data_IF_599345564821
#
_entry.id   IF_599345564821
#
_cell.length_a   1.000
_cell.length_b   1.000
_cell.length_c   1.000
_cell.angle_alpha   90.00
_cell.angle_beta   90.00
_cell.angle_gamma   90.00
#
_symmetry.space_group_name_H-M   'P 1'
#
loop_
_entity.id
_entity.type
_entity.pdbx_description
1 polymer ?
#
# COMPACT_ATOMS: atom_id res chain seq x y z
N UNK A 1 -14.41 17.33 -0.90
CA UNK A 1 -13.43 16.21 -2.19
C UNK A 1 -11.70 17.70 -1.95
N UNK A 2 -10.93 17.18 -1.46
CA UNK A 2 -9.90 18.57 -1.49
C UNK A 2 -8.80 18.25 -3.01
N UNK A 3 -8.51 19.72 -3.20
CA UNK A 3 -7.82 19.64 -4.55
C UNK A 3 -7.23 18.59 -4.78
N UNK A 4 -6.44 17.74 -3.83
CA UNK A 4 -5.20 17.40 -3.84
C UNK A 4 -5.82 16.09 -4.46
N UNK A 5 -6.97 15.46 -3.41
CA UNK A 5 -7.59 14.50 -4.34
C UNK A 5 -7.80 14.21 -5.65
N UNK A 6 -8.44 15.35 -6.43
CA UNK A 6 -8.78 15.65 -7.65
C UNK A 6 -7.93 15.61 -8.52
N UNK A 7 -6.66 15.83 -8.05
CA UNK A 7 -5.37 16.19 -8.96
C UNK A 7 -4.98 14.54 -8.88
N UNK A 8 -4.88 13.42 -7.63
CA UNK A 8 -4.67 12.21 -7.50
C UNK A 8 -4.84 11.04 -8.23
N UNK A 9 -6.42 11.18 -8.38
CA UNK A 9 -7.34 10.80 -9.27
C UNK A 9 -7.11 10.92 -10.90
N UNK A 10 -7.00 12.14 -11.12
CA UNK A 10 -6.71 12.49 -12.56
C UNK A 10 -5.91 12.01 -13.47
N UNK A 11 -4.64 12.52 -12.54
CA UNK A 11 -2.89 11.69 -12.67
C UNK A 11 -2.96 10.10 -13.27
N UNK A 12 -3.53 9.20 -12.00
CA UNK A 12 -3.99 8.08 -12.04
C UNK A 12 -4.74 7.56 -13.04
N UNK A 13 -5.89 8.20 -13.70
CA UNK A 13 -6.81 8.07 -15.01
C UNK A 13 -5.66 8.56 -16.12
N UNK A 14 -4.93 9.28 -16.07
CA UNK A 14 -4.70 9.44 -17.06
C UNK A 14 -2.72 8.59 -17.80
N UNK A 15 -2.21 8.13 -16.86
CA UNK A 15 -1.28 7.61 -16.88
C UNK A 15 -0.85 5.97 -16.54
N UNK A 16 -2.43 5.69 -16.04
CA UNK A 16 -2.26 3.70 -16.16
C UNK A 16 -2.66 3.63 -17.27
N UNK A 17 -3.63 4.00 -18.00
CA UNK A 17 -3.80 2.92 -19.53
C UNK A 17 -2.50 2.74 -20.25
N UNK A 18 -1.12 3.46 -19.99
CA UNK A 18 -0.23 3.41 -20.76
C UNK A 18 0.85 2.87 -20.38
N UNK A 19 0.55 2.49 -18.88
CA UNK A 19 1.86 1.66 -18.33
C UNK A 19 1.94 0.19 -19.13
N UNK A 20 1.25 -0.55 -19.58
CA UNK A 20 1.07 -1.49 -20.40
C UNK A 20 2.02 -1.91 -21.83
N UNK A 21 1.87 -0.59 -22.19
CA UNK A 21 2.48 -0.48 -23.64
C UNK A 21 4.22 0.82 -23.46
N UNK A 22 4.49 1.22 -22.55
CA UNK A 22 5.33 2.10 -22.45
C UNK A 22 6.36 1.44 -22.55
N UNK A 23 7.44 2.34 -23.37
CA UNK A 23 8.87 2.11 -23.20
C UNK A 23 9.92 3.08 -23.28
N UNK A 24 11.08 2.68 -22.78
CA UNK A 24 12.48 3.66 -22.31
C UNK A 24 12.50 4.31 -23.64
N UNK A 25 12.34 5.47 -23.81
CA UNK A 25 13.03 6.28 -24.26
C UNK A 25 14.66 6.49 -24.64
N UNK A 26 15.06 6.98 -25.71
CA UNK A 26 16.49 6.88 -25.56
C UNK A 26 17.35 7.39 -25.00
N UNK A 27 17.07 8.06 -23.68
CA UNK A 27 17.98 8.80 -22.89
C UNK A 27 17.37 7.88 -21.39
N UNK A 28 16.56 7.21 -21.21
CA UNK A 28 16.14 6.36 -20.29
C UNK A 28 16.79 5.18 -20.36
N UNK A 29 17.20 4.61 -21.58
CA UNK A 29 17.79 3.56 -21.88
C UNK A 29 19.67 4.03 -22.06
N UNK A 30 20.15 5.04 -21.73
CA UNK A 30 21.39 5.45 -21.47
C UNK A 30 21.61 5.52 -20.42
N UNK A 31 20.69 5.56 -19.20
CA UNK A 31 20.88 5.91 -18.10
C UNK A 31 20.36 4.32 -17.14
N UNK A 32 19.82 3.65 -17.84
CA UNK A 32 19.13 2.41 -17.39
C UNK A 32 20.62 1.68 -16.64
N UNK A 33 21.82 1.75 -16.86
CA UNK A 33 21.99 0.91 -16.49
C UNK A 33 23.25 1.33 -15.41
N UNK A 34 23.40 3.33 -15.51
CA UNK A 34 23.99 4.06 -14.57
C UNK A 34 23.56 4.59 -13.39
N UNK A 35 22.10 4.78 -13.82
CA UNK A 35 21.17 5.13 -12.84
C UNK A 35 20.26 4.09 -12.10
N UNK A 36 19.52 2.98 -12.91
CA UNK A 36 19.12 2.03 -12.15
C UNK A 36 19.74 0.78 -11.80
N UNK A 37 21.28 0.95 -12.52
CA UNK A 37 21.80 -0.52 -12.58
C UNK A 37 20.92 -1.93 -12.88
N UNK A 38 20.00 -1.41 -14.30
CA UNK A 38 19.39 -2.45 -14.79
C UNK A 38 19.38 -2.22 -16.37
N UNK A 39 19.07 -3.72 -16.74
CA UNK A 39 19.54 -3.81 -18.33
C UNK A 39 18.17 -3.14 -18.78
N UNK A 40 17.65 -2.32 -20.15
CA UNK A 40 16.83 -1.62 -20.56
C UNK A 40 15.70 -2.32 -20.62
N UNK A 41 15.68 -3.83 -21.04
CA UNK A 41 14.95 -4.62 -20.91
C UNK A 41 13.62 -5.13 -19.48
N UNK A 42 14.72 -5.10 -18.25
CA UNK A 42 14.74 -5.31 -17.10
C UNK A 42 13.77 -4.10 -16.97
N UNK A 43 14.14 -2.91 -17.08
CA UNK A 43 13.17 -1.78 -16.59
C UNK A 43 12.34 -1.39 -16.96
N UNK A 44 12.18 -1.92 -18.43
CA UNK A 44 10.75 -2.05 -18.83
C UNK A 44 9.78 -2.94 -18.65
N UNK A 45 10.75 -4.76 -18.08
CA UNK A 45 9.60 -5.76 -17.51
C UNK A 45 9.21 -4.93 -16.02
N UNK A 46 9.94 -4.38 -15.27
CA UNK A 46 9.47 -4.11 -14.39
C UNK A 46 8.57 -3.21 -13.90
N UNK A 47 8.20 -2.00 -14.82
CA UNK A 47 7.29 -1.27 -15.02
C UNK A 47 6.06 -1.61 -15.65
N UNK A 48 6.00 -3.02 -16.81
CA UNK A 48 5.02 -3.39 -17.20
C UNK A 48 4.35 -4.67 -16.30
N UNK A 49 4.97 -5.14 -15.41
CA UNK A 49 4.91 -6.41 -14.04
C UNK A 49 4.15 -5.55 -13.15
N UNK A 50 4.05 -4.38 -12.94
CA UNK A 50 3.54 -3.48 -12.19
C UNK A 50 4.04 -3.65 -10.24
N UNK A 51 5.56 -3.78 -10.83
CA UNK A 51 6.77 -3.29 -9.50
C UNK A 51 7.03 -1.88 -9.48
N UNK A 52 6.53 -0.98 -10.64
CA UNK A 52 6.82 0.35 -10.56
C UNK A 52 5.00 1.04 -9.50
N UNK A 53 5.21 1.79 -9.16
CA UNK A 53 4.06 2.43 -8.64
C UNK A 53 3.81 3.65 -8.78
N UNK A 54 2.57 3.97 -9.16
CA UNK A 54 2.73 5.59 -9.83
C UNK A 54 2.15 6.96 -8.90
N UNK A 55 3.02 7.87 -9.05
CA UNK A 55 3.00 8.47 -8.00
C UNK A 55 2.15 9.79 -8.27
N UNK A 56 1.26 10.06 -7.11
CA UNK A 56 0.71 11.35 -7.42
C UNK A 56 0.95 12.56 -7.48
N UNK A 57 2.16 13.40 -7.68
CA UNK A 57 2.90 14.22 -8.01
C UNK A 57 3.00 13.60 -9.96
N UNK A 58 2.75 15.11 -10.81
CA UNK A 58 2.24 15.43 -11.98
C UNK A 58 2.98 16.75 -12.10
N UNK A 59 4.02 16.75 -13.32
CA UNK A 59 4.47 18.26 -13.63
C UNK A 59 3.38 18.67 -14.78
N UNK A 60 3.66 19.92 -15.48
CA UNK A 60 2.82 20.07 -16.64
C UNK A 60 3.24 19.46 -17.95
N UNK A 61 4.09 18.23 -17.99
CA UNK A 61 4.90 17.52 -19.07
C UNK A 61 4.78 15.82 -18.64
N UNK A 62 4.95 15.62 -17.47
CA UNK A 62 5.19 14.28 -16.80
C UNK A 62 4.49 13.77 -15.61
N UNK A 63 4.07 12.31 -15.80
CA UNK A 63 3.57 11.85 -14.84
C UNK A 63 4.81 10.78 -14.11
N UNK A 64 4.71 10.29 -13.12
CA UNK A 64 5.91 9.45 -12.28
C UNK A 64 5.57 8.17 -12.10
N UNK A 65 6.57 7.41 -11.99
CA UNK A 65 6.55 5.90 -11.75
C UNK A 65 8.07 5.39 -10.98
N UNK A 66 7.47 5.54 -9.28
CA UNK A 66 8.50 4.95 -8.84
C UNK A 66 8.59 3.54 -8.63
N UNK A 67 10.02 3.28 -9.02
CA UNK A 67 10.55 2.27 -9.04
C UNK A 67 11.97 1.57 -7.63
N UNK A 68 11.60 0.69 -6.85
CA UNK A 68 12.69 0.31 -6.10
C UNK A 68 13.81 -0.51 -6.68
N UNK A 69 14.73 -0.44 -6.61
CA UNK A 69 15.90 -1.33 -7.13
C UNK A 69 16.76 -1.82 -6.44
N UNK A 70 16.47 -3.26 -6.06
CA UNK A 70 17.18 -3.89 -4.99
C UNK A 70 19.06 -3.89 -4.91
N UNK A 71 19.30 -3.38 -5.78
CA UNK A 71 20.82 -4.10 -6.18
C UNK A 71 21.75 -2.46 -6.26
N UNK A 72 20.70 -1.24 -5.80
CA UNK A 72 21.43 -0.23 -5.34
C UNK A 72 20.62 0.13 -4.35
N UNK A 73 19.49 -0.66 -4.01
CA UNK A 73 19.06 -0.23 -2.50
C UNK A 73 18.49 1.41 -3.08
N UNK A 74 17.96 1.74 -3.44
CA UNK A 74 17.13 2.96 -3.62
C UNK A 74 16.45 2.83 -4.29
N UNK A 75 15.32 4.10 -4.17
CA UNK A 75 14.09 4.37 -5.54
C UNK A 75 14.70 5.36 -6.40
N UNK A 76 14.07 4.67 -7.52
CA UNK A 76 14.66 5.59 -8.98
C UNK A 76 13.09 6.02 -9.05
N UNK A 77 12.92 7.18 -10.22
CA UNK A 77 11.79 7.42 -10.52
C UNK A 77 11.95 7.81 -11.86
N UNK A 78 11.09 7.36 -12.74
CA UNK A 78 11.00 6.78 -14.15
C UNK A 78 9.51 8.50 -14.36
N UNK A 79 10.22 9.27 -15.28
CA UNK A 79 9.25 10.53 -15.69
C UNK A 79 8.68 9.93 -17.07
N UNK A 80 7.48 9.64 -17.30
CA UNK A 80 6.68 9.52 -18.28
C UNK A 80 5.78 10.52 -18.85
N UNK A 81 6.22 11.50 -20.03
CA UNK A 81 5.81 12.01 -21.16
C UNK A 81 4.35 11.53 -21.35
N UNK A 82 3.62 11.97 -21.54
CA UNK A 82 2.46 11.50 -22.88
C UNK A 82 2.23 13.13 -23.40
N UNK A 83 3.61 13.38 -23.94
CA UNK A 83 3.44 14.44 -24.69
C UNK A 83 3.81 14.19 -26.35
N UNK A 84 3.22 14.40 -26.91
CA UNK A 84 3.14 13.79 -28.43
C UNK A 84 4.57 14.36 -29.39
N UNK A 85 4.92 15.58 -28.99
CA UNK A 85 6.22 16.21 -29.72
C UNK A 85 7.27 15.37 -28.97
N UNK A 86 7.14 14.30 -27.94
CA UNK A 86 8.28 13.32 -27.23
C UNK A 86 8.09 12.43 -27.41
N UNK A 87 7.04 11.79 -27.86
CA UNK A 87 6.90 10.58 -28.49
C UNK A 87 8.08 10.11 -29.07
N UNK A 88 8.69 8.56 -29.01
CA UNK A 88 9.51 7.61 -29.98
C UNK A 88 8.96 7.31 -30.84
N UNK A 89 8.88 6.94 -32.38
CA UNK A 89 7.98 5.93 -32.89
C UNK A 89 6.61 6.22 -32.60
N UNK A 90 6.42 7.09 -32.50
CA UNK A 90 4.80 7.54 -31.99
C UNK A 90 4.00 6.63 -30.97
N UNK A 91 5.25 6.78 -30.24
CA UNK A 91 4.46 5.88 -28.51
C UNK A 91 4.71 6.64 -27.39
N UNK A 92 4.06 6.58 -26.05
CA UNK A 92 4.80 7.22 -25.09
C UNK A 92 5.64 6.90 -24.68
N UNK A 93 6.91 7.30 -24.04
CA UNK A 93 8.02 6.82 -23.58
C UNK A 93 8.28 7.29 -21.94
N UNK A 94 9.04 6.52 -21.19
CA UNK A 94 9.84 7.06 -20.01
C UNK A 94 10.79 8.13 -20.03
N UNK A 95 11.15 9.11 -20.77
CA UNK A 95 11.75 10.20 -20.87
C UNK A 95 12.76 9.94 -19.91
N UNK A 96 13.11 9.92 -18.95
CA UNK A 96 14.35 9.99 -18.08
C UNK A 96 14.33 9.37 -16.86
N UNK A 97 14.99 9.15 -16.56
CA UNK A 97 15.20 8.36 -15.44
C UNK A 97 16.05 8.86 -13.71
N UNK A 98 15.50 9.49 -12.74
CA UNK A 98 15.58 10.30 -11.76
C UNK A 98 15.78 9.39 -10.33
N UNK A 99 17.07 10.15 -9.77
CA UNK A 99 17.28 9.84 -8.36
C UNK A 99 16.63 10.03 -7.68
N UNK A 100 16.23 9.96 -6.43
CA UNK A 100 15.18 10.07 -5.64
C UNK A 100 15.63 11.87 -5.19
N UNK A 101 16.89 12.07 -4.66
CA UNK A 101 16.86 13.64 -4.81
C UNK A 101 16.98 14.48 -5.99
N UNK A 102 17.51 13.69 -7.26
CA UNK A 102 17.07 14.83 -8.45
C UNK A 102 15.42 15.08 -8.95
N UNK A 103 14.74 14.04 -8.32
CA UNK A 103 13.15 14.46 -8.22
C UNK A 103 12.63 15.00 -7.14
N UNK A 104 13.25 15.03 -5.88
CA UNK A 104 12.98 16.12 -4.77
C UNK A 104 13.48 17.57 -5.53
N UNK A 105 14.19 18.19 -5.63
CA UNK A 105 14.97 19.11 -6.56
C UNK A 105 13.57 19.55 -7.76
N UNK A 106 13.27 18.71 -8.50
CA UNK A 106 12.33 19.32 -9.18
C UNK A 106 10.64 19.53 -8.74
N UNK A 107 11.04 19.68 -7.27
CA UNK A 107 9.63 20.03 -6.29
C UNK A 107 8.52 18.72 -6.47
N UNK A 108 9.19 17.64 -6.84
CA UNK A 108 8.51 16.21 -6.64
C UNK A 108 8.77 16.25 -4.81
N UNK A 109 7.20 15.29 -4.36
CA UNK A 109 8.11 14.77 -3.07
C UNK A 109 7.43 13.16 -2.78
N UNK A 110 7.70 12.34 -2.37
CA UNK A 110 7.08 10.99 -1.92
C UNK A 110 6.83 10.99 -0.73
N UNK A 111 5.66 10.69 -0.40
CA UNK A 111 5.23 10.19 1.13
C UNK A 111 5.69 9.12 1.67
N UNK A 112 6.41 8.71 2.67
CA UNK A 112 7.00 7.63 3.24
C UNK A 112 6.33 6.38 2.77
N UNK A 113 4.93 6.79 3.21
CA UNK A 113 3.49 5.46 2.69
C UNK A 113 4.28 5.08 1.01
N UNK A 114 3.99 6.31 0.60
CA UNK A 114 4.25 5.94 -0.86
C UNK A 114 5.75 4.93 -1.60
N UNK A 115 6.99 5.33 -0.48
CA UNK A 115 7.84 5.02 -0.74
C UNK A 115 8.24 3.99 -0.25
N UNK A 116 7.40 3.75 1.14
CA UNK A 116 7.52 2.10 1.86
C UNK A 116 6.56 0.89 0.23
N UNK A 117 5.21 2.04 -0.04
CA UNK A 117 5.03 1.13 -1.31
C UNK A 117 5.59 0.56 -2.39
N UNK A 118 6.73 1.34 -2.52
CA UNK A 118 6.98 1.17 -3.95
C UNK A 118 8.30 0.10 -3.28
N UNK A 119 8.85 0.05 -2.43
CA UNK A 119 9.87 -0.93 -1.83
C UNK A 119 9.27 -2.19 -1.51
N UNK A 120 8.28 -2.28 -1.17
CA UNK A 120 7.35 -3.20 -0.93
C UNK A 120 6.65 -4.40 -2.12
N UNK A 121 6.90 -3.45 -3.52
CA UNK A 121 6.28 -4.25 -4.56
C UNK A 121 7.64 -5.12 -4.97
N UNK A 122 8.65 -5.11 -4.44
CA UNK A 122 9.62 -5.90 -5.08
C UNK A 122 10.39 -6.77 -3.23
N UNK A 123 10.35 -6.12 -2.23
CA UNK A 123 11.05 -7.27 -0.69
C UNK A 123 9.84 -7.62 -0.61
N UNK A 124 10.27 -8.92 -0.26
CA UNK A 124 9.91 -9.89 0.98
C UNK A 124 9.43 -8.69 2.15
N UNK A 125 8.55 -9.36 3.06
CA UNK A 125 7.90 -8.25 4.26
C UNK A 125 9.21 -8.22 5.12
N UNK A 126 10.48 -9.47 5.33
CA UNK A 126 11.46 -9.07 6.27
C UNK A 126 12.19 -7.94 5.28
N UNK A 127 12.96 -8.49 4.61
CA UNK A 127 13.42 -7.39 3.48
C UNK A 127 12.78 -5.93 3.84
N UNK A 128 11.94 -5.74 3.62
CA UNK A 128 10.60 -4.80 3.82
C UNK A 128 11.09 -4.05 5.25
N UNK A 129 11.38 -4.65 6.11
CA UNK A 129 11.50 -4.44 7.46
C UNK A 129 12.72 -3.60 8.07
N UNK A 130 14.01 -4.79 7.18
CA UNK A 130 15.22 -3.74 7.26
C UNK A 130 15.87 -2.70 6.13
N UNK A 131 14.71 -2.49 4.80
CA UNK A 131 14.99 -1.66 4.91
C UNK A 131 14.37 -0.19 4.78
N UNK A 132 12.94 -0.29 5.46
CA UNK A 132 12.46 0.70 6.69
C UNK A 132 13.07 0.78 7.73
N UNK A 133 14.16 -0.17 8.60
CA UNK A 133 14.95 0.52 9.42
C UNK A 133 16.09 0.96 9.17
N UNK A 134 16.41 1.49 7.63
CA UNK A 134 17.77 2.01 6.89
C UNK A 134 17.35 3.29 6.54
N UNK A 135 15.91 3.23 6.00
CA UNK A 135 15.70 4.69 5.22
C UNK A 135 14.66 5.57 5.80
N UNK A 136 14.09 5.08 6.95
CA UNK A 136 12.72 5.68 7.23
C UNK A 136 13.53 6.21 8.79
N UNK A 137 12.95 7.55 9.48
CA UNK A 137 13.07 8.17 10.69
C UNK A 137 12.09 7.40 11.78
N UNK A 138 13.29 7.06 12.72
CA UNK A 138 12.84 6.43 14.02
C UNK A 138 11.76 6.81 14.64
N UNK A 139 10.61 7.94 13.72
CA UNK A 139 9.71 8.81 13.64
C UNK A 139 8.30 8.17 13.34
N UNK A 140 8.66 7.20 12.08
CA UNK A 140 7.80 6.79 11.40
C UNK A 140 6.83 5.81 12.40
N UNK A 141 5.80 6.09 12.39
CA UNK A 141 4.97 5.21 12.74
C UNK A 141 4.45 4.12 12.58
N UNK A 142 4.78 2.80 12.60
CA UNK A 142 3.99 2.09 11.93
C UNK A 142 2.71 1.83 11.31
N UNK A 143 2.53 1.32 10.28
CA UNK A 143 0.86 1.01 10.11
C UNK A 143 0.53 -0.47 10.98
N UNK A 144 -0.20 0.24 11.35
CA UNK A 144 -1.01 -0.99 11.98
C UNK A 144 -1.71 -2.23 11.65
N UNK A 145 -0.87 -3.03 11.09
CA UNK A 145 -1.71 -4.55 9.98
C UNK A 145 -3.44 -4.93 10.15
N UNK A 146 -3.87 -5.15 9.24
CA UNK A 146 -5.26 -4.95 8.60
C UNK A 146 -5.42 -6.55 8.12
N UNK A 147 -6.36 -7.16 8.71
CA UNK A 147 -6.53 -8.65 7.91
C UNK A 147 -8.10 -8.27 7.16
N UNK A 148 -7.81 -8.94 5.98
CA UNK A 148 -9.19 -9.30 5.43
C UNK A 148 -9.54 -10.41 5.58
N UNK A 149 -10.51 -10.74 5.45
CA UNK A 149 -11.15 -12.46 5.46
C UNK A 149 -11.95 -12.75 4.72
N UNK A 150 -11.64 -13.33 3.62
CA UNK A 150 -12.80 -13.93 2.78
C UNK A 150 -13.20 -14.82 2.89
N UNK A 151 -14.53 -15.20 2.77
CA UNK A 151 -15.61 -16.29 3.09
C UNK A 151 -16.53 -16.28 2.25
N UNK A 152 -17.08 -17.54 2.21
CA UNK A 152 -18.31 -18.21 1.24
C UNK A 152 -19.65 -17.74 2.22
N UNK A 153 -20.52 -17.13 1.78
CA UNK A 153 -21.97 -17.55 2.16
C UNK A 153 -22.79 -17.19 1.44
N UNK A 154 -23.92 -18.18 0.94
CA UNK A 154 -25.46 -18.41 0.17
C UNK A 154 -24.86 -18.76 -0.99
N UNK A 155 -22.99 -19.55 -0.81
CA UNK A 155 -22.38 -19.42 -2.47
C UNK A 155 -22.08 -18.38 -3.12
N UNK A 156 -22.13 -16.96 -2.48
CA UNK A 156 -20.85 -16.15 -2.94
C UNK A 156 -19.83 -15.42 -1.89
N UNK A 157 -18.90 -14.81 -2.51
CA UNK A 157 -17.78 -14.51 -2.11
C UNK A 157 -17.88 -13.09 -1.25
N UNK A 158 -18.06 -13.33 0.28
CA UNK A 158 -17.94 -11.97 0.96
C UNK A 158 -16.41 -11.09 1.97
N UNK A 159 -16.66 -9.98 2.05
CA UNK A 159 -15.15 -9.30 3.02
C UNK A 159 -15.51 -9.07 3.53
N UNK A 160 -14.62 -9.51 5.24
CA UNK A 160 -14.97 -9.27 6.57
C UNK A 160 -13.45 -8.49 6.48
N UNK A 161 -13.68 -7.13 7.23
CA UNK A 161 -12.39 -6.52 7.89
C UNK A 161 -12.19 -6.59 9.32
N UNK A 162 -10.54 -6.52 9.58
CA UNK A 162 -10.52 -6.86 11.21
C UNK A 162 -9.20 -5.87 10.78
N UNK A 163 -9.63 -4.85 12.51
CA UNK A 163 -8.05 -4.28 12.48
C UNK A 163 -7.26 -4.65 13.88
N UNK A 164 -6.01 -4.03 13.67
CA UNK A 164 -4.91 -4.39 15.13
C UNK A 164 -4.69 -5.69 15.79
N UNK A 165 -4.41 -6.96 14.88
CA UNK A 165 -4.37 -8.22 15.61
C UNK A 165 -3.22 -7.85 16.80
N UNK A 166 -3.35 -8.83 17.57
CA UNK A 166 -2.01 -8.38 18.78
C UNK A 166 -1.24 -8.76 18.62
N UNK A 167 -0.07 -8.15 17.38
CA UNK A 167 1.37 -9.12 17.13
C UNK A 167 2.01 -7.82 18.08
N UNK A 168 3.36 -8.28 18.31
CA UNK A 168 4.49 -7.16 18.31
C UNK A 168 5.31 -7.16 17.35
N UNK A 169 5.95 -6.28 17.42
CA UNK A 169 7.15 -6.03 16.74
C UNK A 169 7.98 -6.72 16.08
N UNK A 170 8.75 -7.44 17.04
CA UNK A 170 9.88 -8.26 16.72
C UNK A 170 9.35 -9.20 16.37
N UNK A 171 8.13 -10.25 16.50
CA UNK A 171 7.66 -11.06 15.78
C UNK A 171 7.27 -10.99 14.21
N UNK A 172 6.96 -9.52 13.97
CA UNK A 172 6.60 -9.45 12.25
C UNK A 172 8.28 -8.84 11.52
N UNK A 173 8.83 -8.51 12.50
CA UNK A 173 10.58 -8.51 12.16
C UNK A 173 11.25 -9.79 11.93
N UNK A 174 11.21 -10.81 12.73
CA UNK A 174 11.62 -11.76 12.53
C UNK A 174 11.12 -12.94 11.53
N UNK A 175 9.87 -13.15 11.31
CA UNK A 175 9.30 -14.05 10.97
C UNK A 175 8.24 -13.58 9.80
N UNK A 176 8.26 -12.11 9.77
CA UNK A 176 7.37 -11.39 7.91
C UNK A 176 5.55 -11.82 8.93
N UNK A 177 5.07 -10.32 7.91
CA UNK A 177 3.57 -10.64 8.16
C UNK A 177 2.75 -11.47 7.79
N UNK A 178 2.95 -12.30 7.16
CA UNK A 178 2.31 -13.53 6.37
C UNK A 178 2.44 -14.33 7.43
N UNK A 179 3.30 -14.60 8.45
CA UNK A 179 2.64 -15.44 9.64
C UNK A 179 2.35 -14.77 10.74
N UNK A 180 1.80 -13.46 10.69
CA UNK A 180 0.77 -13.27 11.83
C UNK A 180 0.16 -14.21 12.42
N UNK A 181 -0.59 -15.16 12.05
CA UNK A 181 -1.57 -15.93 12.28
C UNK A 181 -0.65 -17.20 13.21
N UNK A 182 0.26 -17.38 13.46
CA UNK A 182 1.46 -18.07 14.01
C UNK A 182 1.98 -17.68 15.36
N UNK A 183 1.41 -16.09 15.31
CA UNK A 183 1.87 -15.55 16.72
C UNK A 183 0.13 -15.67 17.94
N UNK A 184 0.69 -16.43 18.97
CA UNK A 184 0.23 -17.03 20.20
C UNK A 184 -1.14 -16.12 20.19
N UNK A 185 -0.80 -14.85 20.42
CA UNK A 185 -1.69 -13.57 20.95
C UNK A 185 -2.60 -13.47 19.83
N UNK A 186 -2.25 -13.39 18.45
CA UNK A 186 -3.30 -12.92 17.19
C UNK A 186 -4.00 -14.37 17.27
N UNK A 187 -4.18 -15.73 17.13
CA UNK A 187 -4.77 -16.50 17.00
C UNK A 187 -6.46 -16.55 17.38
N UNK A 188 -5.75 -16.30 19.50
CA UNK A 188 -6.84 -16.13 20.10
C UNK A 188 -8.19 -14.86 19.56
N UNK A 189 -7.32 -13.92 19.08
CA UNK A 189 -7.68 -12.78 18.31
C UNK A 189 -8.77 -12.93 17.36
N UNK A 190 -8.28 -13.71 15.95
CA UNK A 190 -8.65 -14.20 15.10
C UNK A 190 -9.87 -14.87 15.57
N UNK A 191 -10.06 -16.07 16.22
CA UNK A 191 -11.15 -16.47 16.79
C UNK A 191 -12.20 -15.42 17.22
N UNK A 192 -11.72 -14.73 18.27
CA UNK A 192 -13.00 -13.45 18.76
C UNK A 192 -13.82 -12.91 17.39
N UNK A 193 -12.91 -12.52 16.09
CA UNK A 193 -13.21 -11.83 15.23
C UNK A 193 -14.33 -12.40 14.28
N UNK A 194 -14.21 -13.64 14.21
CA UNK A 194 -14.92 -14.42 13.62
C UNK A 194 -16.11 -14.54 14.24
N UNK A 195 -16.12 -14.64 15.63
CA UNK A 195 -17.92 -14.77 16.41
C UNK A 195 -18.20 -13.83 16.35
N UNK A 196 -17.67 -12.54 16.63
CA UNK A 196 -18.43 -11.20 16.88
C UNK A 196 -18.75 -11.36 15.31
N UNK A 197 -18.46 -11.00 14.19
CA UNK A 197 -18.97 -11.13 13.04
C UNK A 197 -19.50 -12.22 12.19
N UNK A 198 -20.01 -13.11 13.01
CA UNK A 198 -20.70 -14.47 13.14
C UNK A 198 -20.31 -14.93 11.44
N UNK A 199 -19.05 -14.65 11.65
CA UNK A 199 -18.36 -15.79 10.46
C UNK A 199 -17.98 -17.32 10.44
N UNK A 200 -18.92 -18.74 10.13
CA UNK A 200 -18.34 -19.91 10.47
C UNK A 200 -16.90 -19.85 10.06
N UNK A 201 -16.00 -20.00 10.83
CA UNK A 201 -14.70 -20.57 10.52
C UNK A 201 -14.48 -21.43 9.15
N UNK A 202 -15.36 -22.41 8.86
CA UNK A 202 -15.37 -23.32 7.63
C UNK A 202 -15.51 -23.13 6.37
N UNK A 203 -15.88 -21.56 6.37
CA UNK A 203 -16.63 -20.92 4.79
C UNK A 203 -15.25 -19.91 4.74
N UNK A 204 -14.08 -20.12 5.56
CA UNK A 204 -13.12 -18.86 5.58
C UNK A 204 -12.09 -19.60 3.93
N UNK A 205 -11.92 -18.75 3.00
CA UNK A 205 -11.73 -19.57 1.95
C UNK A 205 -9.93 -18.69 1.91
N UNK A 206 -10.02 -17.07 2.46
CA UNK A 206 -8.71 -16.91 2.49
C UNK A 206 -8.84 -15.40 3.25
N UNK A 207 -7.13 -15.29 3.61
CA UNK A 207 -7.09 -14.59 4.63
C UNK A 207 -5.85 -13.77 3.77
N UNK A 208 -6.45 -12.06 3.92
CA UNK A 208 -4.76 -11.45 3.54
C UNK A 208 -4.88 -10.27 4.87
N UNK A 209 -3.10 -10.20 4.95
CA UNK A 209 -2.77 -9.21 5.65
C UNK A 209 -2.48 -8.20 4.93
N UNK A 210 -2.57 -6.46 5.43
CA UNK A 210 -2.39 -5.34 4.84
C UNK A 210 -1.55 -4.48 6.14
N UNK A 211 -0.46 -3.98 5.50
CA UNK A 211 0.12 -2.58 6.06
C UNK A 211 0.03 -1.86 5.39
N UNK A 212 -0.53 -1.75 3.97
CA UNK A 212 0.23 -0.62 2.59
C UNK A 212 0.26 -1.70 1.48
N UNK A 213 0.55 -2.88 1.81
CA UNK A 213 0.40 -3.92 0.96
C UNK A 213 -0.20 -5.35 1.12
N UNK A 214 -1.30 -5.59 0.41
CA UNK A 214 -2.31 -6.63 0.73
C UNK A 214 -1.12 -8.01 -0.09
N UNK A 215 -1.42 -8.77 1.40
CA UNK A 215 -0.59 -10.21 1.45
C UNK A 215 -1.30 -11.14 1.85
N UNK A 216 -0.98 -12.22 0.86
CA UNK A 216 -2.08 -13.66 1.43
C UNK A 216 -1.22 -14.29 2.63
N UNK A 217 -2.04 -14.28 3.76
CA UNK A 217 -1.58 -15.03 5.23
C UNK A 217 -1.74 -16.39 4.57
N UNK A 218 -0.73 -17.65 5.40
CA UNK A 218 -1.22 -18.92 5.40
C UNK A 218 -2.24 -19.05 6.72
N UNK A 219 -2.73 -19.93 6.33
CA UNK A 219 -4.21 -20.07 7.24
C UNK A 219 -3.37 -20.86 8.40
N UNK A 220 -3.17 -22.02 7.90
CA UNK A 220 -2.46 -22.89 8.85
C UNK A 220 -0.87 -22.69 9.17
N UNK A 221 -0.59 -21.54 10.08
CA UNK A 221 0.77 -21.26 10.17
C UNK A 221 1.21 -22.13 11.09
N UNK A 222 2.98 -22.61 11.43
CA UNK A 222 3.88 -23.20 12.58
C UNK A 222 3.30 -22.54 13.62
N UNK A 223 2.53 -22.33 14.95
CA UNK A 223 2.51 -21.85 15.89
C UNK A 223 4.22 -21.74 16.51
N UNK A 224 4.46 -20.39 16.74
CA UNK A 224 5.71 -20.28 17.65
C UNK A 224 5.42 -19.55 18.79
N UNK A 225 6.58 -19.75 19.90
CA UNK A 225 6.39 -18.98 21.17
C UNK A 225 7.16 -17.82 21.01
N UNK A 226 6.23 -16.44 22.02
CA UNK A 226 7.07 -15.18 21.69
C UNK A 226 7.32 -14.73 23.07
N UNK A 227 8.02 -15.28 23.83
CA UNK A 227 8.30 -15.05 25.49
C UNK A 227 8.61 -13.64 26.08
N UNK A 228 8.76 -12.45 24.90
CA UNK A 228 9.07 -11.15 25.76
C UNK A 228 7.33 -10.26 25.06
N UNK A 229 6.95 -10.99 24.60
CA UNK A 229 5.19 -10.44 23.79
C UNK A 229 4.22 -10.14 24.61
N UNK A 230 3.85 -9.04 25.08
CA UNK A 230 2.69 -8.45 26.11
C UNK A 230 1.97 -9.36 25.39
N UNK A 231 1.80 -9.16 24.45
CA UNK A 231 0.12 -9.96 23.62
C UNK A 231 0.17 -11.56 23.75
N UNK A 232 1.59 -12.13 24.06
CA UNK A 232 1.06 -13.67 23.99
C UNK A 232 0.95 -14.05 25.52
N UNK A 233 1.19 -13.25 26.45
CA UNK A 233 0.87 -13.38 27.88
C UNK A 233 -0.63 -12.75 28.42
N UNK A 234 -1.16 -12.42 27.74
CA UNK A 234 -2.37 -11.47 27.65
C UNK A 234 -3.70 -11.79 27.19
N UNK A 235 -4.79 -12.04 27.13
CA UNK A 235 -6.21 -12.36 26.70
C UNK A 235 -6.87 -10.77 26.56
N UNK A 236 -7.49 -10.58 25.35
CA UNK A 236 -7.70 -9.17 24.55
C UNK A 236 -8.33 -8.37 25.59
N UNK A 237 -8.23 -6.90 25.57
CA UNK A 237 -9.47 -6.45 26.18
C UNK A 237 -10.03 -5.09 25.26
N UNK A 238 -10.83 -4.71 25.44
CA UNK A 238 -11.88 -3.92 24.46
C UNK A 238 -10.91 -2.48 24.38
N UNK A 239 -11.09 -1.68 23.03
CA UNK A 239 -10.48 -0.83 22.70
C UNK A 239 -11.02 -0.06 23.72
N UNK A 240 -9.70 1.29 23.96
CA UNK A 240 -10.09 2.40 25.05
C UNK A 240 -11.09 3.67 23.82
N UNK A 241 -11.79 4.87 24.62
CA UNK A 241 -12.12 5.73 23.64
C UNK A 241 -10.92 6.58 22.94
N UNK A 242 -9.68 6.86 23.78
CA UNK A 242 -8.18 7.27 22.93
C UNK A 242 -8.56 7.05 21.83
N UNK A 243 -8.14 5.65 21.43
CA UNK A 243 -7.99 4.58 20.08
C UNK A 243 -9.38 4.92 18.77
N UNK A 244 -10.76 5.72 19.68
CA UNK A 244 -11.38 5.85 18.35
C UNK A 244 -11.15 7.02 17.89
N UNK A 245 -10.44 8.02 18.36
CA UNK A 245 -10.38 9.31 17.80
C UNK A 245 -9.24 9.50 16.85
N UNK A 246 -8.05 8.57 16.46
CA UNK A 246 -7.49 8.77 15.38
C UNK A 246 -8.14 7.90 14.19
N UNK A 247 -8.97 7.07 14.33
CA UNK A 247 -10.00 5.97 13.42
C UNK A 247 -10.61 7.35 12.39
N UNK A 248 -11.13 8.94 12.77
CA UNK A 248 -11.27 10.12 11.91
C UNK A 248 -11.05 10.49 10.90
N UNK A 249 -9.12 10.74 10.62
CA UNK A 249 -8.47 11.30 9.57
C UNK A 249 -8.15 10.39 8.51
N UNK A 250 -8.27 9.08 8.24
CA UNK A 250 -8.43 8.00 7.41
C UNK A 250 -9.86 7.73 7.08
N UNK A 251 -11.29 8.07 7.43
CA UNK A 251 -11.78 7.64 6.38
C UNK A 251 -11.80 8.86 5.09
N UNK A 252 -11.64 7.97 3.96
CA UNK A 252 -11.61 8.56 2.61
C UNK A 252 -13.49 7.91 2.81
N UNK A 253 -14.69 9.05 1.94
CA UNK A 253 -15.73 8.91 2.07
C UNK A 253 -16.06 7.97 1.37
N UNK A 254 -16.75 6.62 1.27
CA UNK A 254 -17.27 5.63 0.65
C UNK A 254 -18.95 6.29 -0.09
N UNK A 255 -18.47 7.01 -1.53
CA UNK A 255 -19.15 7.11 -1.86
C UNK A 255 -19.96 5.90 -2.99
N UNK A 256 -20.84 5.98 -1.78
CA UNK A 256 -22.01 4.79 -2.72
C UNK A 256 -23.33 4.32 -2.19
N UNK A 257 -23.90 5.33 -2.08
CA UNK A 257 -25.26 5.59 -2.25
C UNK A 257 -26.05 5.16 -0.93
N UNK A 258 -26.66 6.46 -0.25
CA UNK A 258 -28.42 6.80 0.81
C UNK A 258 -27.92 6.74 2.07
N UNK A 259 -27.86 8.54 1.92
CA UNK A 259 -28.20 9.29 2.43
C UNK A 259 -28.26 10.94 2.28
N UNK A 260 -28.33 11.53 0.79
CA UNK A 260 -29.09 12.41 0.28
C UNK A 260 -30.83 12.33 1.30
N UNK A 261 -31.30 13.74 1.65
CA UNK A 261 -32.29 13.54 2.43
C UNK A 261 -32.27 13.30 4.22
N UNK A 262 -31.86 14.93 4.94
CA UNK A 262 -32.40 14.72 6.41
C UNK A 262 -31.91 15.92 6.68
N UNK A 263 -31.19 16.74 6.29
CA UNK A 263 -30.95 18.25 7.08
C UNK A 263 -31.20 19.64 6.56
N UNK A 264 -32.47 19.65 5.69
CA UNK A 264 -33.10 21.03 5.93
C UNK A 264 -34.43 21.10 6.48
N UNK A 265 -34.85 20.39 7.49
CA UNK A 265 -36.17 20.44 8.14
C UNK A 265 -35.81 21.24 9.61
N UNK A 266 -35.08 22.37 9.90
CA UNK A 266 -34.32 23.33 10.86
C UNK A 266 -35.06 24.72 10.91
N UNK A 267 -35.57 24.90 9.44
CA UNK A 267 -36.26 26.79 9.61
C UNK A 267 -37.43 26.70 8.95
N UNK A 268 -38.67 25.64 9.59
CA UNK A 268 -40.02 25.64 9.59
C UNK A 268 -40.71 25.36 11.01
N UNK A 269 -40.34 25.57 12.12
CA UNK A 269 -41.26 25.72 13.69
C UNK A 269 -41.00 26.32 14.88
N UNK A 270 -40.58 27.57 15.03
CA UNK A 270 -39.87 27.72 16.42
C UNK A 270 -40.36 29.76 16.59
N UNK A 271 -40.75 30.17 15.95
CA UNK A 271 -41.60 31.41 16.76
C UNK A 271 -41.66 32.24 14.93
#
# INVERSE_FOLDING_TARGET
MSIREGKRRHALSRYSHVIGDIRLGRLAREQAQSVACLPPSDLEAAVRTGFAVLLSYTDQECGYLGLYVPARDKIIVCAVTLNESVFEDGHPVIAELLDLDEFEHKGGAIDVEVQRRIAGRQLNPVALRAWEAKHLSATYSWPRPRVFIYFELDGKVHTHYARRPPVCRDWIDTYGLENILGHPGVWNWFRHVLIDAKIDPETVISLRVADGIKMRLDIDPEQRSCPDCKYARLPYGPDTEEDKALDVDDAAPDAGSGRLFGWLSGVLKGN
#
